data_IF_935956961306
#
_entry.id   IF_935956961306
#
_cell.length_a   1.000
_cell.length_b   1.000
_cell.length_c   1.000
_cell.angle_alpha   90.00
_cell.angle_beta   90.00
_cell.angle_gamma   90.00
#
_symmetry.space_group_name_H-M   'P 1'
#
loop_
_entity.id
_entity.type
_entity.pdbx_description
1 polymer ?
#
# COMPACT_ATOMS: atom_id res chain seq x y z
N UNK A 1 0.49 8.60 -12.75
CA UNK A 1 -0.06 7.28 -13.39
C UNK A 1 -0.75 8.07 -14.23
N UNK A 2 -0.60 8.02 -15.75
CA UNK A 2 -1.58 8.07 -17.11
C UNK A 2 -2.64 7.58 -17.42
N UNK A 3 -3.30 7.55 -17.07
CA UNK A 3 -4.38 6.87 -17.76
C UNK A 3 -4.79 6.95 -18.98
N UNK A 4 -4.50 6.04 -19.33
CA UNK A 4 -4.86 5.67 -20.58
C UNK A 4 -6.32 6.45 -20.91
N UNK A 5 -6.16 7.55 -21.56
CA UNK A 5 -7.84 8.35 -22.56
C UNK A 5 -8.04 7.33 -23.18
N UNK A 6 -8.81 6.73 -23.32
CA UNK A 6 -9.93 6.36 -24.37
C UNK A 6 -11.20 7.35 -25.30
N UNK A 7 -10.01 7.82 -26.20
CA UNK A 7 -11.09 8.55 -27.62
C UNK A 7 -12.10 8.15 -27.71
N UNK A 8 -13.89 7.79 -27.44
CA UNK A 8 -14.86 7.36 -28.11
C UNK A 8 -15.20 8.14 -28.94
N UNK A 9 -15.07 8.65 -30.43
CA UNK A 9 -15.57 8.55 -31.90
C UNK A 9 -16.51 8.09 -32.34
N UNK A 10 -17.29 8.69 -32.04
CA UNK A 10 -18.55 7.61 -33.36
C UNK A 10 -19.53 6.60 -32.68
N UNK A 11 -19.89 6.41 -31.10
CA UNK A 11 -20.72 5.80 -30.48
C UNK A 11 -21.41 6.32 -29.83
N UNK A 12 -22.97 6.41 -30.07
CA UNK A 12 -23.83 6.97 -29.44
C UNK A 12 -24.06 5.78 -28.18
N UNK A 13 -23.04 6.22 -26.95
CA UNK A 13 -23.29 5.51 -26.22
C UNK A 13 -24.34 5.87 -24.79
N UNK A 14 -25.41 4.99 -24.93
CA UNK A 14 -26.29 5.68 -24.12
C UNK A 14 -26.21 5.43 -22.32
N UNK A 15 -25.02 5.15 -21.82
CA UNK A 15 -24.36 5.32 -20.51
C UNK A 15 -22.95 5.69 -20.42
N UNK A 16 -22.64 6.59 -20.13
CA UNK A 16 -20.79 6.93 -19.79
C UNK A 16 -20.41 6.77 -17.95
N UNK A 17 -20.06 5.56 -17.82
CA UNK A 17 -19.93 5.75 -16.28
C UNK A 17 -18.40 5.92 -16.23
N UNK A 18 -17.99 7.06 -15.51
CA UNK A 18 -16.75 7.36 -15.09
C UNK A 18 -16.29 7.22 -13.59
N UNK A 19 -15.09 6.23 -13.31
CA UNK A 19 -14.87 5.72 -12.15
C UNK A 19 -13.98 6.11 -11.61
N UNK A 20 -13.50 7.47 -10.73
CA UNK A 20 -12.20 7.57 -10.60
C UNK A 20 -11.57 6.95 -9.37
N UNK A 21 -11.00 6.06 -9.19
CA UNK A 21 -10.42 5.49 -8.38
C UNK A 21 -10.30 6.62 -6.99
N UNK A 22 -10.98 6.55 -6.35
CA UNK A 22 -10.76 7.48 -5.03
C UNK A 22 -9.57 7.42 -3.98
N UNK A 23 -8.35 8.04 -3.78
CA UNK A 23 -7.21 7.64 -2.75
C UNK A 23 -7.28 8.64 -1.66
N UNK A 24 -8.10 8.16 -0.46
CA UNK A 24 -7.79 9.37 0.32
C UNK A 24 -7.09 9.04 1.28
N UNK A 25 -6.53 10.63 1.71
CA UNK A 25 -5.99 10.48 3.32
C UNK A 25 -6.72 9.79 4.48
N UNK A 26 -5.91 9.20 5.38
CA UNK A 26 -6.56 8.58 5.92
C UNK A 26 -5.43 8.62 7.21
N UNK A 27 -6.76 9.10 8.70
CA UNK A 27 -5.60 9.11 9.74
C UNK A 27 -5.20 8.00 10.22
N UNK A 28 -4.33 7.34 10.92
CA UNK A 28 -3.61 6.49 11.80
C UNK A 28 -4.91 5.64 12.58
N UNK A 29 -6.24 6.22 12.49
CA UNK A 29 -7.32 5.45 13.27
C UNK A 29 -7.50 4.77 12.14
N UNK A 30 -8.15 5.62 10.43
CA UNK A 30 -8.85 5.05 9.70
C UNK A 30 -7.98 4.28 8.75
N UNK A 31 -6.44 4.21 8.53
CA UNK A 31 -5.68 3.29 8.39
C UNK A 31 -5.41 2.26 9.33
N UNK A 32 -6.00 2.01 10.45
CA UNK A 32 -6.24 1.03 11.15
C UNK A 32 -6.95 0.08 11.05
N UNK A 33 -8.34 0.87 10.42
CA UNK A 33 -9.51 0.20 10.34
C UNK A 33 -9.70 -0.72 8.65
N UNK A 34 -8.94 0.79 7.78
CA UNK A 34 -8.68 0.17 6.72
C UNK A 34 -7.55 -1.23 6.41
N UNK A 35 -6.32 -1.06 7.21
CA UNK A 35 -5.47 -2.79 7.13
C UNK A 35 -5.64 -3.36 7.91
N UNK A 36 -6.53 -3.29 9.35
CA UNK A 36 -6.56 -4.55 10.22
C UNK A 36 -5.17 -4.67 11.05
N UNK A 37 -4.11 -3.65 11.02
CA UNK A 37 -3.12 -3.41 11.51
C UNK A 37 -3.29 -2.36 13.11
N UNK A 38 -3.29 -2.51 13.74
CA UNK A 38 -3.40 -1.29 15.39
C UNK A 38 -2.81 -0.14 15.06
N UNK A 39 -3.46 1.07 15.70
CA UNK A 39 -2.68 1.92 15.70
C UNK A 39 -1.47 1.95 15.95
N UNK A 40 -0.95 1.57 17.28
CA UNK A 40 -0.10 1.18 17.77
C UNK A 40 1.54 0.86 16.81
N UNK A 41 1.08 0.11 16.05
CA UNK A 41 1.62 -0.48 15.15
C UNK A 41 2.02 0.25 13.75
N UNK A 42 1.18 0.92 13.22
CA UNK A 42 0.72 1.80 12.32
C UNK A 42 1.91 3.34 12.76
N UNK A 43 1.87 3.69 14.07
CA UNK A 43 2.63 4.78 14.73
C UNK A 43 4.15 4.50 14.36
N UNK A 44 4.01 3.22 15.11
CA UNK A 44 5.76 2.73 14.99
C UNK A 44 6.46 2.63 13.30
N UNK A 45 5.91 2.42 12.34
CA UNK A 45 6.03 2.18 11.50
C UNK A 45 6.16 3.43 10.78
N UNK A 46 5.40 4.22 10.87
CA UNK A 46 5.59 5.69 10.07
C UNK A 46 7.18 6.51 11.00
N UNK A 47 7.27 6.07 12.12
CA UNK A 47 8.95 6.07 13.18
C UNK A 47 9.59 5.72 12.57
N UNK A 48 9.84 4.22 11.52
CA UNK A 48 10.78 3.72 10.97
C UNK A 48 11.87 4.26 10.52
N UNK A 49 12.91 3.46 10.15
CA UNK A 49 14.17 4.14 9.00
C UNK A 49 13.38 4.33 7.66
N UNK A 50 14.17 5.41 7.43
CA UNK A 50 13.17 5.97 6.10
C UNK A 50 12.64 4.64 4.77
N UNK A 51 13.94 4.13 4.63
CA UNK A 51 13.42 3.11 3.58
C UNK A 51 12.31 2.26 4.23
N UNK A 52 12.03 1.84 5.32
CA UNK A 52 11.10 0.81 5.87
C UNK A 52 9.74 1.69 6.18
N UNK A 53 10.25 3.27 6.81
CA UNK A 53 9.04 4.05 7.18
C UNK A 53 7.67 3.47 6.15
N UNK A 54 6.47 3.80 7.04
CA UNK A 54 5.09 3.94 6.05
C UNK A 54 5.47 5.39 5.89
N UNK A 55 4.83 5.80 4.01
CA UNK A 55 4.91 7.21 4.06
C UNK A 55 3.36 7.86 4.20
N UNK A 56 4.02 9.00 5.17
CA UNK A 56 2.98 9.91 5.73
C UNK A 56 3.40 11.23 5.59
N UNK A 57 2.16 12.02 5.76
CA UNK A 57 2.04 13.28 5.63
C UNK A 57 1.74 14.27 6.86
N UNK A 58 2.52 14.55 7.72
CA UNK A 58 2.45 15.50 8.99
C UNK A 58 2.50 17.21 8.60
N UNK A 59 0.59 17.38 9.41
CA UNK A 59 0.21 18.28 9.69
C UNK A 59 -0.01 18.62 10.77
N UNK A 60 0.83 19.51 11.24
CA UNK A 60 0.62 20.13 12.90
C UNK A 60 1.01 18.55 13.88
N UNK A 61 0.01 18.18 14.39
CA UNK A 61 0.04 16.89 15.41
C UNK A 61 -0.54 15.96 14.88
N UNK A 62 -1.49 16.15 13.57
CA UNK A 62 -2.02 14.92 12.31
C UNK A 62 -0.75 14.31 11.87
N UNK A 63 -1.36 12.94 11.89
CA UNK A 63 -0.62 11.87 10.93
C UNK A 63 -1.16 11.66 9.79
N UNK A 64 -1.12 11.63 8.36
CA UNK A 64 -1.97 11.33 7.27
C UNK A 64 -1.19 10.42 6.59
N UNK A 65 -2.41 9.48 5.91
CA UNK A 65 -1.30 7.97 5.04
C UNK A 65 -2.10 7.99 3.69
N UNK A 66 -1.79 8.47 2.71
CA UNK A 66 -2.69 8.07 1.36
C UNK A 66 -2.87 6.50 1.58
N UNK A 67 -4.03 6.31 1.00
CA UNK A 67 -4.39 4.64 1.01
C UNK A 67 -3.82 3.74 -0.20
N UNK A 68 -2.93 4.33 -1.51
CA UNK A 68 -2.16 4.11 -2.21
C UNK A 68 -0.59 3.67 -1.75
N UNK A 69 -0.36 4.85 -1.04
CA UNK A 69 0.93 4.62 -0.28
C UNK A 69 0.94 3.27 0.68
N UNK A 70 -0.03 3.83 1.47
CA UNK A 70 -0.27 2.14 2.90
C UNK A 70 -0.53 0.77 2.01
N UNK A 71 -0.93 1.03 0.75
CA UNK A 71 -1.17 0.01 -0.29
C UNK A 71 0.36 -0.72 -0.65
N UNK A 72 1.33 0.18 -1.40
CA UNK A 72 2.70 -0.20 -1.65
C UNK A 72 3.63 -0.50 -0.46
N UNK A 73 3.47 -0.05 0.97
CA UNK A 73 3.52 -0.11 1.62
C UNK A 73 3.53 -1.65 2.24
N UNK A 74 2.60 -1.88 2.41
CA UNK A 74 2.01 -3.62 2.51
C UNK A 74 2.06 -4.40 1.72
N UNK A 75 2.45 -3.80 -0.07
CA UNK A 75 2.64 -4.98 -1.10
C UNK A 75 4.77 -5.57 -0.70
N UNK A 76 5.37 -4.22 -0.26
CA UNK A 76 6.30 -4.47 -0.20
C UNK A 76 7.02 -5.46 1.04
N UNK A 77 5.87 -5.84 2.00
CA UNK A 77 5.78 -6.82 2.86
C UNK A 77 4.99 -8.26 2.44
N UNK A 78 4.65 -8.14 1.70
CA UNK A 78 3.66 -9.73 1.26
C UNK A 78 5.32 -10.76 1.05
N UNK A 79 4.57 -11.46 2.24
CA UNK A 79 5.23 -12.92 1.64
C UNK A 79 4.17 -14.07 0.36
N UNK A 80 5.05 -14.82 0.26
CA UNK A 80 4.30 -15.81 -0.14
C UNK A 80 4.81 -17.07 0.13
N UNK A 81 3.84 -17.99 0.75
CA UNK A 81 4.19 -19.24 1.69
C UNK A 81 4.54 -19.12 3.03
N UNK A 82 5.11 -20.14 3.56
CA UNK A 82 6.21 -20.09 5.09
C UNK A 82 7.06 -18.96 5.09
N UNK A 83 6.78 -17.45 5.49
CA UNK A 83 8.51 -17.11 5.59
C UNK A 83 9.47 -17.60 6.23
N UNK A 84 9.24 -18.23 7.43
CA UNK A 84 9.99 -19.28 8.10
C UNK A 84 10.68 -20.05 8.12
N UNK A 85 9.87 -20.97 6.71
CA UNK A 85 10.56 -22.16 5.84
C UNK A 85 11.38 -21.62 5.04
N UNK A 86 10.99 -20.54 3.93
CA UNK A 86 12.11 -20.02 3.72
C UNK A 86 13.72 -19.00 3.95
N UNK A 87 13.27 -18.66 5.14
CA UNK A 87 14.37 -18.32 6.30
C UNK A 87 15.26 -19.86 6.44
N UNK A 88 14.43 -20.26 6.64
CA UNK A 88 14.94 -22.07 7.58
C UNK A 88 16.04 -22.13 6.17
N UNK A 89 15.52 -22.24 5.05
CA UNK A 89 16.20 -23.17 4.00
C UNK A 89 17.33 -21.67 3.40
N UNK A 90 17.69 -20.30 3.54
CA UNK A 90 18.52 -19.65 3.29
C UNK A 90 19.10 -19.83 4.34
N UNK A 91 19.30 -20.38 5.64
CA UNK A 91 20.01 -20.76 6.76
C UNK A 91 20.50 -21.83 6.41
N UNK A 92 19.88 -22.89 6.11
CA UNK A 92 20.47 -24.13 5.28
C UNK A 92 21.32 -24.24 4.61
N UNK A 93 21.33 -23.05 2.96
CA UNK A 93 21.86 -22.98 2.43
C UNK A 93 21.08 -23.44 1.13
N UNK A 94 19.72 -23.89 1.13
CA UNK A 94 18.93 -24.98 -0.11
C UNK A 94 18.39 -23.88 -1.01
N UNK A 95 18.50 -22.84 -1.24
CA UNK A 95 18.25 -21.63 -1.78
C UNK A 95 19.11 -21.25 -3.04
N UNK A 96 19.01 -22.00 -4.03
CA UNK A 96 19.65 -21.61 -5.05
C UNK A 96 19.50 -20.82 -6.12
N UNK A 97 19.81 -19.59 -6.31
CA UNK A 97 19.23 -18.61 -7.12
C UNK A 97 18.98 -18.56 -8.69
N UNK A 98 18.23 -19.07 -9.85
CA UNK A 98 18.53 -18.82 -10.96
C UNK A 98 17.39 -17.37 -11.56
#
# INVERSE_FOLDING_TARGET
MTGAVGQVRGVLAERVVISTPLDPFLSLKAASEYTGLSVKTLRRAVNDVPDRALPCYRVGAAILVRRSEADGWLAQRRTVGRPSLVAAMRELGLVNSR
#
